data_IF_246088404154
#
_entry.id   IF_246088404154
#
_cell.length_a   1.000
_cell.length_b   1.000
_cell.length_c   1.000
_cell.angle_alpha   90.00
_cell.angle_beta   90.00
_cell.angle_gamma   90.00
#
_symmetry.space_group_name_H-M   'P 1'
#
loop_
_entity.id
_entity.type
_entity.pdbx_description
1 polymer ?
#
# COMPACT_ATOMS: atom_id res chain seq x y z
N UNK A 1 4.16 -36.72 -9.02
CA UNK A 1 4.04 -36.66 -7.66
C UNK A 1 2.39 -36.48 -8.03
N UNK A 2 1.99 -37.48 -6.73
CA UNK A 2 0.85 -37.97 -6.89
C UNK A 2 -0.34 -36.91 -6.21
N UNK A 3 -1.54 -36.72 -6.24
CA UNK A 3 -2.28 -36.14 -5.89
C UNK A 3 -1.54 -36.23 -3.45
N UNK A 4 -2.06 -35.23 -3.07
CA UNK A 4 -1.62 -35.43 -1.73
C UNK A 4 -3.24 -35.75 -1.38
N UNK A 5 -3.61 -36.32 -1.01
CA UNK A 5 -4.73 -36.97 -0.35
C UNK A 5 -4.21 -37.01 0.86
N UNK A 6 -4.83 -35.94 2.33
CA UNK A 6 -4.87 -36.32 3.08
C UNK A 6 -6.44 -37.13 3.71
N UNK A 7 -4.64 -38.11 4.08
CA UNK A 7 -5.57 -39.50 4.93
C UNK A 7 -6.03 -38.85 6.14
N UNK A 8 -7.43 -38.63 6.29
CA UNK A 8 -8.61 -38.38 7.59
C UNK A 8 -8.64 -39.14 8.47
N UNK A 9 -7.70 -40.39 8.22
CA UNK A 9 -7.40 -41.14 9.43
C UNK A 9 -5.85 -40.96 10.05
N UNK A 10 -4.94 -40.48 9.84
CA UNK A 10 -4.03 -39.86 10.84
C UNK A 10 -5.13 -40.37 12.17
N UNK A 11 -4.18 -40.65 13.11
CA UNK A 11 -4.86 -40.69 14.65
C UNK A 11 -5.51 -39.70 15.11
N UNK A 12 -6.72 -38.93 15.10
CA UNK A 12 -7.06 -37.99 16.18
C UNK A 12 -6.50 -37.87 17.27
N UNK A 13 -5.66 -38.70 17.94
CA UNK A 13 -5.66 -38.52 19.25
C UNK A 13 -3.71 -37.93 19.16
N UNK A 14 -2.99 -38.25 17.70
CA UNK A 14 -1.66 -37.36 17.49
C UNK A 14 -1.71 -35.88 17.48
N UNK A 15 -3.36 -35.76 16.53
CA UNK A 15 -3.38 -34.38 16.40
C UNK A 15 -4.05 -33.55 17.51
N UNK A 16 -4.59 -34.12 18.40
CA UNK A 16 -4.85 -33.19 19.70
C UNK A 16 -3.67 -33.64 20.74
N UNK A 17 -2.86 -34.34 20.90
CA UNK A 17 -1.90 -34.30 21.23
C UNK A 17 -1.04 -33.17 20.82
N UNK A 18 -0.57 -33.31 19.50
CA UNK A 18 0.32 -31.58 18.91
C UNK A 18 -0.29 -30.49 19.09
N UNK A 19 -1.66 -30.41 19.00
CA UNK A 19 -2.74 -29.24 19.09
C UNK A 19 -2.13 -29.13 20.96
N UNK A 20 -2.11 -29.59 21.98
CA UNK A 20 -1.98 -30.01 23.27
C UNK A 20 -1.12 -29.56 23.73
N UNK A 21 -0.01 -30.04 23.20
CA UNK A 21 1.66 -29.08 23.34
C UNK A 21 1.69 -28.01 22.50
N UNK A 22 1.40 -27.27 21.18
CA UNK A 22 1.54 -25.95 21.18
C UNK A 22 0.37 -25.04 21.73
N UNK A 23 -1.07 -25.45 22.51
CA UNK A 23 -1.28 -24.77 23.22
C UNK A 23 -0.59 -24.34 24.69
N UNK A 24 -0.23 -25.56 25.01
CA UNK A 24 0.39 -25.35 26.41
C UNK A 24 1.80 -24.70 26.58
N UNK A 25 2.44 -24.62 25.37
CA UNK A 25 3.70 -24.31 24.97
C UNK A 25 3.65 -22.37 24.37
N UNK A 26 2.47 -21.97 24.33
CA UNK A 26 1.99 -20.96 23.62
C UNK A 26 1.71 -20.24 25.27
N UNK A 27 0.94 -20.84 25.76
CA UNK A 27 0.30 -20.21 27.35
C UNK A 27 1.65 -19.93 28.47
N UNK A 28 2.46 -20.88 27.62
CA UNK A 28 3.88 -20.53 28.67
C UNK A 28 4.79 -19.58 28.37
N UNK A 29 4.65 -19.83 27.39
CA UNK A 29 5.48 -18.47 26.26
C UNK A 29 4.84 -16.85 27.02
N UNK A 30 3.54 -16.86 26.69
CA UNK A 30 2.54 -15.35 26.96
C UNK A 30 3.31 -15.20 28.82
N UNK A 31 3.04 -16.52 29.44
CA UNK A 31 3.15 -16.05 30.56
C UNK A 31 4.68 -16.17 31.65
N UNK A 32 5.54 -16.18 30.63
CA UNK A 32 6.97 -15.99 30.69
C UNK A 32 7.03 -14.26 30.27
N UNK A 33 6.81 -14.05 28.74
CA UNK A 33 6.88 -13.02 28.25
C UNK A 33 6.76 -11.76 29.43
N UNK A 34 5.15 -11.84 29.72
CA UNK A 34 4.45 -11.18 30.79
C UNK A 34 4.98 -10.65 32.25
N UNK A 35 6.34 -11.42 32.65
CA UNK A 35 7.36 -10.99 33.09
C UNK A 35 8.40 -10.07 32.68
N UNK A 36 8.74 -9.72 31.39
CA UNK A 36 9.72 -9.13 31.03
C UNK A 36 8.79 -7.54 31.06
N UNK A 37 9.73 -6.42 30.72
CA UNK A 37 9.58 -4.91 30.32
C UNK A 37 8.66 -5.44 29.01
N UNK A 38 8.41 -3.81 28.67
CA UNK A 38 7.70 -3.81 27.71
C UNK A 38 8.49 -4.25 26.38
N UNK A 39 9.45 -3.37 25.72
CA UNK A 39 10.42 -3.41 24.79
C UNK A 39 10.98 -4.78 24.58
N UNK A 40 11.22 -5.46 26.01
CA UNK A 40 11.92 -7.11 25.64
C UNK A 40 10.92 -8.05 25.19
N UNK A 41 9.56 -7.47 26.03
CA UNK A 41 8.28 -8.49 25.09
C UNK A 41 8.48 -7.97 23.27
N UNK A 42 8.30 -7.51 22.90
CA UNK A 42 8.22 -6.93 21.47
C UNK A 42 9.33 -7.64 20.95
N UNK A 43 10.23 -7.26 21.61
CA UNK A 43 11.63 -7.74 20.66
C UNK A 43 11.74 -9.30 20.93
N UNK A 44 11.17 -9.71 21.99
CA UNK A 44 11.38 -11.00 21.73
C UNK A 44 10.56 -11.97 21.03
N UNK A 45 9.20 -11.46 20.65
CA UNK A 45 8.04 -11.86 19.96
C UNK A 45 8.45 -11.69 18.46
N UNK A 46 9.60 -10.94 18.43
CA UNK A 46 9.92 -10.42 17.23
C UNK A 46 10.34 -11.25 16.68
N UNK A 47 12.05 -12.05 17.38
CA UNK A 47 12.66 -13.39 17.19
C UNK A 47 11.77 -14.22 17.31
N UNK A 48 10.97 -14.68 17.75
CA UNK A 48 10.48 -15.72 17.62
C UNK A 48 9.31 -15.97 16.24
N UNK A 49 8.56 -14.83 16.01
CA UNK A 49 8.07 -15.07 14.52
C UNK A 49 8.90 -14.89 13.61
N UNK A 50 10.35 -14.79 13.93
CA UNK A 50 11.35 -14.65 12.57
C UNK A 50 11.31 -16.04 12.49
N UNK A 51 12.02 -16.51 13.28
CA UNK A 51 12.55 -18.03 13.39
C UNK A 51 11.20 -19.16 13.15
N UNK A 52 10.23 -18.74 13.78
CA UNK A 52 9.04 -19.70 13.05
C UNK A 52 9.00 -19.51 11.55
N UNK A 53 8.76 -18.16 11.23
CA UNK A 53 9.23 -17.66 9.64
C UNK A 53 9.99 -18.66 8.37
N UNK A 54 11.22 -18.34 9.46
CA UNK A 54 12.69 -19.47 8.96
C UNK A 54 12.44 -20.76 8.86
N UNK A 55 11.74 -21.44 10.06
CA UNK A 55 11.73 -23.12 10.24
C UNK A 55 10.31 -23.19 9.34
N UNK A 56 9.06 -22.27 8.79
CA UNK A 56 8.40 -22.53 8.43
C UNK A 56 8.49 -22.64 5.91
N UNK A 57 10.39 -21.96 6.31
CA UNK A 57 10.60 -21.58 4.61
C UNK A 57 11.57 -22.95 4.62
N UNK A 58 12.21 -23.12 5.79
CA UNK A 58 12.80 -24.68 5.69
C UNK A 58 11.84 -25.83 5.11
N UNK A 59 10.72 -25.64 5.19
CA UNK A 59 9.65 -26.73 5.25
C UNK A 59 9.71 -26.92 3.71
N UNK A 60 10.17 -26.09 2.90
CA UNK A 60 9.85 -25.84 1.20
C UNK A 60 10.96 -26.08 0.84
N UNK A 61 11.68 -26.62 1.35
CA UNK A 61 13.43 -26.99 0.47
C UNK A 61 13.44 -26.22 -0.40
N UNK A 62 13.62 -24.80 0.08
CA UNK A 62 13.81 -23.18 -1.19
C UNK A 62 15.21 -23.61 -1.41
N UNK A 63 15.58 -23.21 -2.30
CA UNK A 63 17.03 -23.28 -2.99
C UNK A 63 17.18 -21.20 -2.92
N UNK A 64 18.18 -21.19 -1.64
CA UNK A 64 19.13 -20.35 -1.33
C UNK A 64 19.73 -19.82 -2.43
N UNK A 65 21.07 -21.06 -3.32
CA UNK A 65 21.41 -19.97 -4.42
C UNK A 65 21.08 -19.76 -5.34
N UNK A 66 19.68 -20.28 -5.85
CA UNK A 66 18.75 -19.78 -6.58
C UNK A 66 18.34 -18.60 -6.23
N UNK A 67 17.77 -18.05 -5.08
CA UNK A 67 17.73 -16.36 -4.48
C UNK A 67 18.69 -15.64 -4.84
N UNK A 68 19.53 -15.95 -3.83
CA UNK A 68 21.17 -15.13 -4.77
C UNK A 68 20.82 -14.81 -5.91
N UNK A 69 21.45 -15.81 -6.95
CA UNK A 69 21.30 -15.80 -8.11
C UNK A 69 20.58 -14.40 -9.00
N UNK A 70 19.20 -14.42 -8.64
CA UNK A 70 18.43 -13.66 -9.20
C UNK A 70 17.95 -12.16 -8.39
N UNK A 71 18.14 -12.38 -6.47
CA UNK A 71 18.06 -11.23 -6.17
C UNK A 71 18.18 -9.18 -6.64
N UNK A 72 19.53 -10.13 -6.95
CA UNK A 72 20.48 -8.67 -7.65
C UNK A 72 19.50 -7.85 -8.66
N UNK A 73 18.82 -8.81 -10.04
CA UNK A 73 18.30 -8.76 -11.10
C UNK A 73 16.96 -8.16 -10.81
N UNK A 74 15.90 -8.43 -9.64
CA UNK A 74 15.04 -8.02 -9.05
C UNK A 74 15.20 -6.77 -8.20
N UNK A 75 16.27 -6.56 -7.56
CA UNK A 75 16.94 -5.27 -6.96
C UNK A 75 16.80 -4.38 -8.04
N UNK A 76 17.70 -4.15 -8.79
CA UNK A 76 17.96 -2.97 -9.74
C UNK A 76 16.84 -3.33 -10.92
N UNK A 77 16.08 -4.04 -11.66
CA UNK A 77 15.03 -3.62 -12.34
C UNK A 77 13.26 -3.72 -11.75
N UNK A 78 13.24 -5.18 -11.21
CA UNK A 78 12.04 -4.92 -9.95
C UNK A 78 11.91 -3.60 -9.49
N UNK A 79 12.63 -3.56 -8.44
CA UNK A 79 12.38 -2.31 -7.30
C UNK A 79 12.31 -1.31 -8.18
N UNK A 80 13.10 -0.84 -8.93
CA UNK A 80 13.16 0.61 -9.90
C UNK A 80 12.27 0.69 -10.55
N UNK A 81 11.35 -0.17 -10.90
CA UNK A 81 10.19 -0.23 -11.65
C UNK A 81 9.31 -0.01 -11.14
N UNK A 82 9.34 -0.64 -9.89
CA UNK A 82 7.71 -0.59 -8.89
C UNK A 82 8.09 0.92 -8.31
N UNK A 83 9.07 0.97 -7.65
CA UNK A 83 9.43 2.61 -7.11
C UNK A 83 9.18 3.55 -8.28
N UNK A 84 9.46 3.86 -9.56
CA UNK A 84 9.67 4.36 -10.25
C UNK A 84 7.51 4.69 -10.73
N UNK A 85 7.19 3.55 -10.81
CA UNK A 85 5.46 3.51 -11.15
C UNK A 85 4.74 3.74 -10.13
N UNK A 86 5.53 3.97 -9.13
CA UNK A 86 4.32 4.25 -7.84
C UNK A 86 4.79 5.84 -7.58
N UNK A 87 5.69 6.24 -7.76
CA UNK A 87 6.45 7.77 -7.21
C UNK A 87 5.82 8.32 -8.64
N UNK A 88 5.28 8.36 -9.63
CA UNK A 88 5.13 8.60 -11.28
C UNK A 88 3.25 8.63 -10.79
N UNK A 89 3.06 7.30 -10.34
CA UNK A 89 1.49 7.28 -10.03
C UNK A 89 0.78 8.44 -8.76
N UNK A 90 1.82 8.08 -8.08
CA UNK A 90 1.20 9.29 -6.48
C UNK A 90 1.22 10.91 -6.66
N UNK A 91 2.57 11.13 -7.57
CA UNK A 91 2.66 12.91 -7.73
C UNK A 91 1.59 12.92 -9.12
N UNK A 92 0.64 12.19 -10.14
CA UNK A 92 -0.55 12.80 -10.72
C UNK A 92 -1.50 12.23 -9.95
N UNK A 93 -1.73 11.75 -9.06
CA UNK A 93 -2.76 11.13 -8.11
C UNK A 93 -2.85 12.33 -6.88
N UNK A 94 -2.16 13.02 -6.50
CA UNK A 94 -1.43 14.32 -5.99
C UNK A 94 -2.64 15.52 -6.33
N UNK A 95 -2.23 15.93 -7.91
CA UNK A 95 -2.65 16.77 -8.94
C UNK A 95 -4.18 16.62 -9.04
N UNK A 96 -4.42 14.99 -9.19
CA UNK A 96 -6.00 14.99 -9.31
C UNK A 96 -6.73 15.30 -7.89
N UNK A 97 -6.49 14.75 -6.99
CA UNK A 97 -7.33 15.05 -5.46
C UNK A 97 -6.90 16.43 -5.58
N UNK A 98 -6.52 17.69 -5.75
CA UNK A 98 -6.37 19.03 -5.24
C UNK A 98 -7.25 19.45 -6.10
N UNK A 99 -7.36 18.97 -7.51
CA UNK A 99 -8.72 19.36 -8.15
C UNK A 99 -9.90 18.72 -7.83
N UNK A 100 -9.67 17.22 -7.56
CA UNK A 100 -10.97 16.72 -6.97
C UNK A 100 -11.49 17.28 -5.68
N UNK A 101 -10.56 17.62 -5.14
CA UNK A 101 -10.82 18.84 -3.38
C UNK A 101 -11.46 19.91 -3.81
N UNK A 102 -10.99 20.50 -4.67
CA UNK A 102 -11.42 21.93 -4.84
C UNK A 102 -12.94 22.08 -5.62
N UNK A 103 -12.85 21.77 -6.35
CA UNK A 103 -14.22 20.69 -7.41
C UNK A 103 -15.47 20.63 -6.08
N UNK A 104 -15.03 19.67 -5.20
CA UNK A 104 -15.91 18.87 -4.34
C UNK A 104 -16.64 19.85 -2.93
N UNK A 105 -15.25 21.03 -2.71
CA UNK A 105 -15.51 22.19 -1.70
C UNK A 105 -16.03 23.62 -2.41
N UNK A 106 -16.18 23.71 -3.71
CA UNK A 106 -17.06 24.97 -4.50
C UNK A 106 -18.57 24.80 -4.29
N UNK A 107 -18.61 26.00 -4.44
CA UNK A 107 -20.55 25.74 -4.66
C UNK A 107 -20.82 25.71 -5.68
N UNK A 108 -19.86 25.45 -7.08
CA UNK A 108 -20.28 25.04 -8.72
C UNK A 108 -21.09 23.32 -8.37
N UNK A 109 -21.96 23.86 -8.70
CA UNK A 109 -23.39 22.50 -8.89
C UNK A 109 -22.51 21.51 -10.04
N UNK A 110 -22.00 22.04 -11.01
CA UNK A 110 -21.32 21.15 -11.98
C UNK A 110 -20.03 20.51 -11.59
N UNK A 111 -19.17 21.59 -10.86
CA UNK A 111 -18.16 20.88 -10.63
C UNK A 111 -18.02 19.86 -9.68
N UNK A 112 -19.12 19.56 -8.50
CA UNK A 112 -19.48 18.84 -7.72
C UNK A 112 -20.14 17.53 -8.39
N UNK A 113 -20.55 17.94 -9.07
CA UNK A 113 -21.28 16.55 -9.66
C UNK A 113 -20.33 15.66 -10.42
N UNK A 114 -18.95 16.34 -11.27
CA UNK A 114 -17.86 15.83 -12.20
C UNK A 114 -17.37 15.07 -11.08
N UNK A 115 -16.96 15.35 -9.82
CA UNK A 115 -15.96 15.41 -9.00
C UNK A 115 -16.76 14.64 -8.25
N UNK A 116 -17.91 14.24 -8.09
CA UNK A 116 -18.75 13.07 -7.36
C UNK A 116 -18.64 12.12 -7.70
N UNK A 117 -19.31 11.67 -9.26
CA UNK A 117 -19.01 10.69 -10.61
C UNK A 117 -17.63 10.69 -10.41
N UNK A 118 -16.31 11.35 -10.36
CA UNK A 118 -14.85 10.54 -10.27
C UNK A 118 -14.70 9.76 -9.37
N UNK A 119 -14.86 10.52 -7.65
CA UNK A 119 -14.48 9.54 -6.86
C UNK A 119 -15.85 8.54 -6.76
N UNK A 120 -16.57 8.27 -7.04
CA UNK A 120 -17.82 7.60 -7.11
C UNK A 120 -17.29 6.25 -7.70
N UNK A 121 -17.15 6.08 -8.86
CA UNK A 121 -16.32 5.53 -9.80
C UNK A 121 -15.03 5.24 -9.86
N UNK A 122 -14.52 5.65 -9.55
CA UNK A 122 -12.82 4.77 -9.38
C UNK A 122 -12.35 4.30 -8.12
N UNK A 123 -13.55 4.74 -6.99
CA UNK A 123 -13.41 3.95 -5.92
C UNK A 123 -14.04 2.67 -5.76
N UNK A 124 -15.53 2.68 -6.36
CA UNK A 124 -16.31 1.81 -6.62
C UNK A 124 -15.94 0.53 -7.39
N UNK A 125 -14.73 0.95 -8.36
CA UNK A 125 -14.38 -0.66 -9.16
C UNK A 125 -13.53 -0.52 -8.54
N UNK A 126 -13.16 -2.26 -9.09
CA UNK A 126 -11.80 -2.66 -8.82
C UNK A 126 -10.55 -2.32 -9.50
N UNK A 127 -9.17 -1.74 -8.78
CA UNK A 127 -8.50 -1.37 -9.50
C UNK A 127 -7.40 -2.34 -10.79
N UNK A 128 -7.73 -3.36 -10.67
CA UNK A 128 -7.45 -4.85 -11.31
C UNK A 128 -8.52 -4.15 -13.07
N UNK A 129 -9.37 -4.22 -12.73
CA UNK A 129 -10.45 -3.70 -14.15
C UNK A 129 -10.07 -2.48 -14.59
N UNK A 130 -9.62 -1.54 -13.77
CA UNK A 130 -9.83 -0.06 -14.29
C UNK A 130 -8.29 -0.23 -15.15
N UNK A 131 -7.35 -0.79 -14.47
CA UNK A 131 -5.94 -1.50 -15.63
C UNK A 131 -6.44 -2.31 -16.72
N UNK A 132 -7.22 -3.12 -16.82
CA UNK A 132 -7.64 -3.78 -18.15
C UNK A 132 -8.12 -2.55 -18.95
N UNK A 133 -9.14 -2.10 -18.27
CA UNK A 133 -9.80 -0.96 -19.22
C UNK A 133 -9.68 -0.05 -19.92
N UNK A 134 -8.09 0.60 -18.97
CA UNK A 134 -7.56 1.46 -19.55
C UNK A 134 -6.61 0.52 -20.70
N UNK A 135 -5.92 -0.22 -20.55
CA UNK A 135 -4.71 -0.90 -21.24
C UNK A 135 -5.67 -1.69 -22.43
N UNK A 136 -6.66 -1.95 -22.63
CA UNK A 136 -7.26 -2.66 -23.76
C UNK A 136 -8.41 -1.83 -24.34
N UNK A 137 -8.90 -0.83 -23.42
CA UNK A 137 -10.11 0.18 -23.85
C UNK A 137 -9.58 1.04 -25.08
N UNK A 138 -8.61 1.75 -24.39
CA UNK A 138 -7.87 3.01 -25.37
C UNK A 138 -7.33 2.14 -26.72
N UNK A 139 -6.90 1.33 -26.93
CA UNK A 139 -6.44 0.86 -28.43
C UNK A 139 -7.77 0.68 -29.70
N UNK A 140 -9.11 0.60 -28.54
CA UNK A 140 -10.35 0.51 -29.64
C UNK A 140 -10.71 2.15 -30.02
N UNK A 141 -10.13 2.92 -29.26
CA UNK A 141 -10.25 4.29 -29.88
C UNK A 141 -9.57 4.72 -30.90
N UNK A 142 -8.42 3.99 -31.24
CA UNK A 142 -7.46 3.93 -32.22
C UNK A 142 -5.95 4.68 -31.88
N UNK A 143 -5.91 4.58 -30.22
CA UNK A 143 -4.99 4.96 -29.23
C UNK A 143 -3.89 4.51 -29.12
N UNK A 144 -2.86 3.83 -29.56
CA UNK A 144 -2.06 2.45 -28.84
C UNK A 144 -1.14 3.29 -27.31
N UNK A 145 -1.72 2.55 -26.09
CA UNK A 145 -0.92 3.11 -25.15
C UNK A 145 -0.07 1.90 -24.68
N UNK A 146 1.20 2.25 -24.06
CA UNK A 146 2.20 1.07 -23.52
C UNK A 146 1.98 0.82 -22.08
N UNK A 147 2.39 -0.46 -21.81
CA UNK A 147 1.33 -0.78 -20.32
C UNK A 147 2.38 0.11 -19.17
N UNK A 148 3.02 0.59 -19.30
CA UNK A 148 3.68 1.69 -18.02
C UNK A 148 3.06 3.19 -18.21
N UNK A 149 2.74 3.43 -19.14
CA UNK A 149 1.94 4.66 -18.89
C UNK A 149 0.27 3.75 -18.78
N UNK A 150 -0.11 2.96 -18.94
CA UNK A 150 -1.50 2.71 -18.91
C UNK A 150 -1.75 2.08 -17.24
N UNK A 151 -0.62 1.59 -16.86
CA UNK A 151 -0.82 1.41 -15.38
C UNK A 151 -0.56 2.46 -14.47
N UNK A 152 0.22 3.25 -14.83
CA UNK A 152 0.65 4.71 -14.14
C UNK A 152 -0.74 4.99 -14.20
N UNK A 153 -1.41 5.75 -15.39
CA UNK A 153 -2.61 6.33 -15.36
C UNK A 153 -3.73 5.63 -14.60
N UNK A 154 -4.27 4.32 -14.61
CA UNK A 154 -4.89 3.49 -13.28
C UNK A 154 -4.56 3.95 -12.29
N UNK A 155 -3.67 3.45 -12.26
CA UNK A 155 -2.96 3.74 -10.90
C UNK A 155 -3.10 5.02 -9.65
N UNK A 156 -2.45 6.51 -10.52
CA UNK A 156 -2.98 7.82 -10.63
C UNK A 156 -4.63 8.26 -10.73
N UNK A 157 -5.41 7.40 -11.14
CA UNK A 157 -6.83 7.73 -11.13
C UNK A 157 -7.51 7.50 -10.16
N UNK A 158 -7.12 6.33 -9.49
CA UNK A 158 -7.62 5.28 -8.82
C UNK A 158 -7.75 6.06 -7.29
N UNK A 159 -5.76 6.51 -7.12
CA UNK A 159 -5.39 6.64 -5.77
C UNK A 159 -5.90 8.14 -5.76
N UNK A 160 -5.72 9.08 -6.79
CA UNK A 160 -6.37 10.43 -6.86
C UNK A 160 -8.00 10.75 -6.45
N UNK A 161 -8.47 9.70 -6.58
CA UNK A 161 -9.92 9.94 -6.20
C UNK A 161 -10.24 9.42 -4.62
N UNK A 162 -9.58 8.47 -3.98
CA UNK A 162 -9.18 8.44 -2.45
C UNK A 162 -8.37 9.15 -1.69
N UNK A 163 -7.38 9.97 -3.10
CA UNK A 163 -6.68 11.35 -2.17
C UNK A 163 -7.94 12.13 -2.19
N UNK A 164 -8.37 12.75 -3.10
CA UNK A 164 -9.76 13.56 -3.37
C UNK A 164 -10.50 13.82 -1.98
N UNK A 165 -11.23 12.38 -1.85
CA UNK A 165 -12.07 12.37 -0.60
C UNK A 165 -11.02 12.53 1.15
N UNK A 166 -9.91 12.50 0.98
CA UNK A 166 -9.15 12.64 2.18
C UNK A 166 -8.91 14.01 2.46
N UNK A 167 -8.37 14.58 1.11
CA UNK A 167 -8.30 15.88 1.10
C UNK A 167 -10.10 16.86 1.41
N UNK A 168 -10.57 16.78 0.96
CA UNK A 168 -12.08 17.27 1.23
C UNK A 168 -12.18 17.05 2.63
N UNK A 169 -12.22 15.61 3.37
CA UNK A 169 -12.28 15.51 4.38
C UNK A 169 -11.73 16.28 5.57
N UNK A 170 -10.56 16.14 5.47
CA UNK A 170 -9.21 16.70 6.08
C UNK A 170 -9.47 18.63 6.28
N UNK A 171 -10.21 19.17 4.82
CA UNK A 171 -10.50 20.45 4.71
C UNK A 171 -11.45 21.01 5.83
N UNK A 172 -12.61 20.33 5.58
CA UNK A 172 -13.60 20.10 6.07
C UNK A 172 -14.02 19.78 7.44
N UNK A 173 -13.22 18.95 8.20
CA UNK A 173 -12.78 19.11 9.89
C UNK A 173 -12.53 20.50 10.15
N UNK A 174 -11.93 21.03 10.01
CA UNK A 174 -11.59 22.59 10.16
C UNK A 174 -12.88 22.77 10.85
N UNK A 175 -13.23 23.40 12.22
CA UNK A 175 -14.74 23.95 13.10
C UNK A 175 -14.51 25.52 12.51
N UNK A 176 -15.98 25.21 11.88
CA UNK A 176 -16.50 26.62 11.37
C UNK A 176 -16.24 27.99 11.94
N UNK A 177 -16.09 27.72 13.61
CA UNK A 177 -15.67 29.11 14.41
C UNK A 177 -13.86 29.75 13.47
N UNK A 178 -12.89 28.73 12.81
CA UNK A 178 -11.79 29.01 12.18
C UNK A 178 -12.10 30.11 10.92
N UNK A 179 -13.26 29.33 10.57
CA UNK A 179 -13.64 30.40 9.07
C UNK A 179 -14.41 31.94 9.43
N UNK A 180 -15.46 31.87 10.28
CA UNK A 180 -15.71 32.93 11.05
C UNK A 180 -14.97 33.78 11.57
N UNK A 181 -13.90 33.68 12.37
CA UNK A 181 -12.85 34.24 13.24
C UNK A 181 -11.92 34.62 11.67
N UNK A 182 -11.44 34.14 10.90
CA UNK A 182 -10.70 35.11 9.83
C UNK A 182 -11.59 35.60 8.64
N UNK A 183 -12.66 35.65 8.61
CA UNK A 183 -13.93 36.68 7.82
C UNK A 183 -13.79 37.81 8.59
N UNK A 184 -14.20 37.68 10.39
CA UNK A 184 -14.20 38.77 10.93
C UNK A 184 -13.17 39.30 10.77
N UNK A 185 -11.52 39.18 10.89
CA UNK A 185 -10.83 39.93 10.59
C UNK A 185 -10.34 40.52 9.06
N UNK A 186 -10.93 40.12 8.52
CA UNK A 186 -11.48 40.60 6.88
C UNK A 186 -10.58 39.64 5.71
N UNK A 187 -10.09 38.45 6.39
CA UNK A 187 -9.24 37.78 5.28
C UNK A 187 -10.08 37.41 4.25
N UNK A 188 -9.78 37.93 2.96
CA UNK A 188 -10.17 36.74 1.86
C UNK A 188 -10.42 35.52 1.51
N UNK A 189 -11.36 34.80 0.82
CA UNK A 189 -11.24 33.73 1.29
C UNK A 189 -10.43 32.81 0.66
N UNK A 190 -9.51 33.41 -0.13
CA UNK A 190 -8.41 32.19 -0.04
C UNK A 190 -6.70 32.78 0.50
N UNK A 191 -6.88 33.98 1.45
CA UNK A 191 -6.25 34.65 2.25
C UNK A 191 -6.39 33.31 3.77
N UNK A 192 -8.18 32.93 3.86
CA UNK A 192 -8.47 32.40 4.66
C UNK A 192 -7.92 30.75 4.44
N UNK A 193 -8.43 30.29 3.43
CA UNK A 193 -7.94 28.91 3.42
C UNK A 193 -6.56 28.89 3.20
N UNK A 194 -5.61 29.60 2.57
CA UNK A 194 -3.77 29.64 2.59
C UNK A 194 -3.58 29.94 3.82
N UNK A 195 -3.65 30.47 4.89
CA UNK A 195 -3.06 30.94 5.85
C UNK A 195 -3.61 30.23 7.37
N UNK A 196 -4.79 29.99 7.14
CA UNK A 196 -5.28 29.16 8.12
C UNK A 196 -6.24 27.69 8.38
N UNK A 197 -6.88 27.57 7.15
CA UNK A 197 -7.83 26.29 6.91
C UNK A 197 -6.34 25.12 6.53
N UNK A 198 -6.10 25.60 5.82
CA UNK A 198 -4.79 24.96 5.02
C UNK A 198 -3.42 24.20 5.87
N UNK A 199 -3.07 24.96 6.21
CA UNK A 199 -1.94 24.60 7.52
C UNK A 199 -2.70 23.68 8.71
N UNK A 200 -3.73 23.85 9.08
CA UNK A 200 -4.38 23.24 10.31
C UNK A 200 -4.85 21.66 9.69
N UNK A 201 -5.24 21.87 8.47
CA UNK A 201 -6.10 20.54 7.80
C UNK A 201 -5.07 19.21 7.21
N UNK A 202 -3.34 19.88 6.64
CA UNK A 202 -2.43 19.40 6.79
C UNK A 202 -2.01 18.45 7.79
N UNK A 203 -2.32 18.53 8.61
CA UNK A 203 -2.14 17.28 9.89
C UNK A 203 -3.21 16.28 9.55
N UNK A 204 -4.57 16.46 9.25
CA UNK A 204 -5.00 15.49 9.21
C UNK A 204 -4.98 14.88 7.70
N UNK A 205 -4.30 15.39 6.85
CA UNK A 205 -4.65 14.98 5.66
C UNK A 205 -2.62 14.06 5.09
N UNK A 206 -2.14 14.79 6.05
CA UNK A 206 -0.72 13.78 5.80
C UNK A 206 -0.61 12.88 6.03
N UNK A 207 -0.96 12.20 7.23
CA UNK A 207 -1.12 10.91 7.74
C UNK A 207 -1.69 9.49 6.39
N UNK A 208 -3.06 10.09 6.06
CA UNK A 208 -3.94 9.54 5.27
C UNK A 208 -2.97 9.41 4.38
N UNK A 209 -2.72 10.35 3.65
CA UNK A 209 -2.07 10.32 2.31
C UNK A 209 -0.51 9.62 2.23
N UNK A 210 0.49 9.56 3.18
CA UNK A 210 1.48 8.67 3.13
C UNK A 210 1.00 7.41 3.60
N UNK A 211 -0.30 6.88 3.91
CA UNK A 211 -0.65 5.40 3.99
C UNK A 211 -1.43 5.39 2.53
N UNK A 212 -1.72 6.18 1.72
CA UNK A 212 -2.04 5.97 0.12
C UNK A 212 -0.95 5.52 -0.76
N UNK A 213 0.33 6.04 0.04
CA UNK A 213 1.50 6.03 -1.14
C UNK A 213 2.15 4.52 -0.77
N UNK A 214 1.90 4.02 0.47
CA UNK A 214 2.53 2.93 1.25
C UNK A 214 1.82 1.96 0.27
N UNK A 215 0.14 2.32 0.30
CA UNK A 215 -0.70 0.78 -0.44
C UNK A 215 -0.68 0.75 -1.93
N UNK A 216 -0.46 2.07 -2.58
CA UNK A 216 -0.05 2.45 -4.08
C UNK A 216 1.24 1.04 -4.64
N UNK A 217 2.18 1.80 -3.81
CA UNK A 217 3.27 0.67 -3.80
C UNK A 217 3.30 -0.96 -4.27
N UNK A 218 2.64 -1.36 -3.22
CA UNK A 218 1.92 -2.89 -3.09
C UNK A 218 0.69 -2.58 -4.27
N UNK A 219 0.16 -1.96 -4.57
CA UNK A 219 -0.87 -2.12 -5.56
C UNK A 219 -0.58 -2.02 -6.94
N UNK A 220 1.05 -1.54 -6.87
CA UNK A 220 1.69 -1.69 -8.13
C UNK A 220 1.79 -2.65 -8.98
N UNK A 221 1.77 -3.89 -8.05
CA UNK A 221 1.93 -5.22 -8.24
C UNK A 221 0.75 -5.79 -9.28
N UNK A 222 -0.18 -5.25 -9.19
CA UNK A 222 -1.32 -5.44 -9.71
C UNK A 222 -1.10 -5.05 -11.50
N UNK A 223 -0.19 -4.13 -11.90
CA UNK A 223 0.47 -3.54 -13.21
C UNK A 223 1.09 -4.67 -14.15
N UNK A 224 1.03 -5.75 -13.30
CA UNK A 224 2.31 -6.60 -13.93
C UNK A 224 1.58 -7.43 -14.87
N UNK A 225 0.15 -7.56 -14.73
CA UNK A 225 -1.02 -8.32 -15.90
C UNK A 225 -1.07 -7.98 -16.99
N UNK A 226 -0.74 -6.54 -16.98
CA UNK A 226 -0.22 -5.76 -18.66
C UNK A 226 1.13 -5.47 -18.86
N UNK A 227 2.30 -6.73 -18.13
CA UNK A 227 3.13 -6.57 -18.77
C UNK A 227 4.35 -5.53 -18.53
N UNK A 228 3.86 -4.94 -17.31
CA UNK A 228 4.94 -4.03 -16.84
C UNK A 228 6.18 -4.81 -15.83
N UNK A 229 7.34 -4.60 -16.41
CA UNK A 229 8.66 -5.42 -15.52
C UNK A 229 8.55 -4.65 -14.07
N UNK A 230 7.82 -4.27 -13.54
CA UNK A 230 7.92 -4.71 -11.58
C UNK A 230 8.28 -5.87 -11.31
N UNK A 231 7.96 -5.58 -9.77
CA UNK A 231 8.98 -6.70 -9.00
C UNK A 231 8.35 -7.98 -9.01
N UNK A 232 6.59 -8.40 -9.42
CA UNK A 232 5.73 -9.51 -9.35
C UNK A 232 5.70 -9.74 -10.36
N UNK A 233 5.91 -9.03 -11.35
CA UNK A 233 6.11 -9.63 -12.87
C UNK A 233 7.45 -10.64 -13.36
N UNK A 234 8.38 -9.82 -12.87
CA UNK A 234 9.64 -10.39 -12.54
C UNK A 234 9.41 -11.97 -11.59
N UNK A 235 8.89 -11.64 -10.83
CA UNK A 235 9.13 -12.88 -9.96
C UNK A 235 8.15 -13.88 -10.52
N UNK A 236 7.14 -13.56 -11.14
CA UNK A 236 6.30 -14.42 -11.93
C UNK A 236 7.12 -15.02 -13.45
N UNK A 237 7.65 -14.50 -13.85
CA UNK A 237 8.21 -14.69 -14.99
C UNK A 237 9.93 -15.44 -14.52
N UNK A 238 10.22 -15.02 -13.83
CA UNK A 238 11.63 -16.13 -13.26
C UNK A 238 11.34 -17.13 -12.56
N UNK A 239 10.55 -17.43 -11.44
CA UNK A 239 10.19 -18.62 -11.39
C UNK A 239 9.29 -19.78 -12.14
N UNK A 240 9.10 -18.79 -13.19
CA UNK A 240 8.14 -20.22 -14.47
C UNK A 240 9.23 -20.26 -15.02
N UNK A 241 10.09 -19.48 -15.80
CA UNK A 241 11.24 -20.26 -16.18
C UNK A 241 12.33 -21.53 -15.63
N UNK A 242 12.31 -21.29 -14.35
CA UNK A 242 13.29 -22.05 -13.92
C UNK A 242 12.00 -23.30 -12.95
N UNK A 243 10.88 -23.24 -12.83
CA UNK A 243 10.02 -24.30 -12.09
C UNK A 243 10.37 -23.78 -10.33
N UNK A 244 10.59 -22.45 -10.20
CA UNK A 244 11.03 -21.99 -8.78
C UNK A 244 10.06 -20.84 -8.55
N UNK A 245 8.52 -20.84 -8.73
CA UNK A 245 7.76 -20.08 -8.28
C UNK A 245 7.58 -19.58 -6.89
N UNK A 246 7.56 -20.35 -5.48
CA UNK A 246 7.34 -20.09 -4.17
C UNK A 246 8.79 -19.27 -4.13
N UNK A 247 10.28 -19.65 -4.69
CA UNK A 247 11.17 -18.98 -3.93
C UNK A 247 11.12 -16.83 -4.45
N UNK A 248 10.94 -17.32 -5.59
CA UNK A 248 10.61 -15.85 -6.62
C UNK A 248 9.85 -15.00 -5.91
N UNK A 249 8.26 -15.67 -5.81
CA UNK A 249 7.25 -15.15 -4.83
C UNK A 249 7.34 -14.34 -3.48
N UNK A 250 8.44 -15.57 -2.81
CA UNK A 250 8.97 -15.48 -1.27
C UNK A 250 10.12 -14.00 -1.66
N UNK A 251 10.79 -13.97 -2.58
CA UNK A 251 11.58 -12.96 -2.53
C UNK A 251 11.19 -11.57 -2.93
N UNK A 252 9.90 -12.03 -4.27
CA UNK A 252 8.95 -10.58 -4.28
C UNK A 252 8.33 -9.48 -2.64
N UNK A 253 7.78 -10.85 -1.97
CA UNK A 253 7.32 -10.59 -1.09
C UNK A 253 8.02 -9.76 -0.37
N UNK A 254 9.30 -10.40 0.20
CA UNK A 254 10.35 -9.91 0.90
C UNK A 254 10.66 -8.39 0.73
N UNK A 255 11.14 -8.51 -0.56
CA UNK A 255 11.41 -6.79 -1.02
C UNK A 255 10.27 -6.01 -1.13
N UNK A 256 8.90 -6.21 -1.13
CA UNK A 256 8.16 -4.99 -1.28
C UNK A 256 7.63 -5.12 0.19
N UNK A 257 7.89 -5.85 0.95
CA UNK A 257 7.99 -5.56 2.73
C UNK A 257 8.79 -4.73 3.25
N UNK A 258 10.20 -4.94 2.62
CA UNK A 258 11.56 -3.71 2.92
C UNK A 258 10.89 -2.64 2.41
N UNK A 259 10.60 -2.43 0.79
CA UNK A 259 10.39 -1.10 0.13
C UNK A 259 8.90 -0.12 1.64
N UNK A 260 7.83 -1.18 2.01
CA UNK A 260 6.84 -0.59 2.71
C UNK A 260 7.52 -0.28 4.03
N UNK A 261 8.62 -1.17 5.17
CA UNK A 261 9.17 -0.20 6.07
C UNK A 261 10.04 1.01 5.76
N UNK A 262 10.30 0.76 4.87
CA UNK A 262 11.14 2.03 4.35
C UNK A 262 10.55 3.35 4.27
N UNK A 263 9.20 3.07 3.63
CA UNK A 263 8.68 4.40 3.70
C UNK A 263 7.58 4.05 4.63
N UNK A 264 7.60 3.84 5.62
CA UNK A 264 6.47 3.80 7.05
C UNK A 264 7.37 4.64 7.71
N UNK A 265 9.16 4.46 7.68
CA UNK A 265 9.98 5.18 8.58
C UNK A 265 9.94 6.39 7.76
N UNK A 266 10.19 6.88 6.93
CA UNK A 266 10.13 8.08 5.99
C UNK A 266 8.98 9.01 6.26
N UNK A 267 7.49 8.29 6.42
CA UNK A 267 6.39 8.93 6.55
C UNK A 267 6.01 8.95 8.54
N UNK A 268 6.88 8.09 9.07
CA UNK A 268 7.27 8.85 10.75
C UNK A 268 7.23 9.91 11.33
N UNK A 269 8.52 9.96 10.58
CA UNK A 269 9.89 11.27 10.08
C UNK A 269 9.15 12.09 9.98
N UNK A 270 8.29 12.26 8.66
CA UNK A 270 7.03 13.47 7.95
C UNK A 270 6.14 14.05 9.30
N UNK A 271 5.29 13.24 9.20
CA UNK A 271 4.41 13.21 10.49
C UNK A 271 5.08 14.02 11.60
N UNK A 272 6.20 13.32 12.78
CA UNK A 272 6.91 13.79 13.61
C UNK A 272 7.07 15.67 13.33
N UNK A 273 7.55 15.71 11.95
CA UNK A 273 8.24 16.96 11.71
C UNK A 273 6.86 17.96 11.49
N UNK A 274 5.67 17.78 10.82
CA UNK A 274 4.42 18.69 11.43
C UNK A 274 3.90 18.90 12.32
N UNK A 275 3.66 17.70 13.19
CA UNK A 275 3.31 17.43 14.85
C UNK A 275 3.83 18.59 15.44
N UNK A 276 5.28 18.83 15.19
CA UNK A 276 6.54 19.76 16.10
C UNK A 276 5.69 21.29 15.58
N UNK A 277 5.75 21.50 14.23
CA UNK A 277 5.99 23.01 13.89
C UNK A 277 4.72 24.13 14.16
N UNK A 278 4.20 23.02 15.09
CA UNK A 278 2.71 23.63 15.49
C UNK A 278 2.26 23.71 17.47
N UNK A 279 3.55 23.51 18.00
CA UNK A 279 3.77 23.41 19.87
C UNK A 279 4.36 24.41 19.52
#
# INVERSE_FOLDING_TARGET
>A
MGPIVLDLHAPLLRDIAVAGTLTVTLVLNLFILGRFPLRAQVITVWCELLVLFLLFFDTFNLSYSFIASKVGFMITQGVFTTVYVSTLSIAIAFVLALLGATARLSSNGFAIAIASFYTSFFRGVPLLIQIYLIYLGIPQLGYVVGAVPAGVLALSLCYGAYMTEIFRAGISSIPRGQWEASRAIGLTPLQTMTRVILPQSMRLIIPPTGNQFISMLKDSSLVSVIGVWELMFLARTQGRAEFRHLEMLITAAVLYWLLSILLETVQARLEKRFDRAHR
#
